data_IF_237805795866
#
_entry.id   IF_237805795866
#
_cell.length_a   1.000
_cell.length_b   1.000
_cell.length_c   1.000
_cell.angle_alpha   90.00
_cell.angle_beta   90.00
_cell.angle_gamma   90.00
#
_symmetry.space_group_name_H-M   'P 1'
#
loop_
_entity.id
_entity.type
_entity.pdbx_description
1 polymer ?
#
# COMPACT_ATOMS: atom_id res chain seq x y z
N UNK A 1 -48.53 15.08 43.63
CA UNK A 1 -49.81 14.22 43.38
C UNK A 1 -49.64 12.92 42.55
N UNK A 2 -49.00 11.76 43.10
CA UNK A 2 -49.86 10.48 42.87
C UNK A 2 -49.88 9.64 41.67
N UNK A 3 -48.79 8.41 42.25
CA UNK A 3 -49.34 7.07 42.19
C UNK A 3 -50.40 6.78 41.74
N UNK A 4 -50.41 5.61 41.27
CA UNK A 4 -50.04 4.18 41.50
C UNK A 4 -50.09 3.21 40.54
N UNK A 5 -49.59 2.50 40.38
CA UNK A 5 -49.61 0.62 40.81
C UNK A 5 -50.95 0.19 40.48
N UNK A 6 -51.15 -1.63 39.52
CA UNK A 6 -51.58 -2.14 40.08
C UNK A 6 -51.84 -3.42 39.07
N UNK A 7 -51.37 -4.34 39.01
CA UNK A 7 -51.37 -5.96 39.45
C UNK A 7 -52.22 -6.85 38.66
N UNK A 8 -52.03 -8.25 38.28
CA UNK A 8 -52.33 -9.44 38.69
C UNK A 8 -52.46 -10.04 37.59
N UNK A 9 -52.16 -11.49 37.26
CA UNK A 9 -51.90 -12.54 38.01
C UNK A 9 -51.11 -13.57 38.08
N UNK A 10 -50.89 -14.83 38.95
CA UNK A 10 -49.88 -16.00 38.94
C UNK A 10 -50.71 -16.99 39.22
N UNK A 11 -50.31 -17.95 38.73
CA UNK A 11 -50.17 -19.30 39.23
C UNK A 11 -48.68 -20.66 38.37
N UNK A 12 -47.59 -20.82 39.43
CA UNK A 12 -47.94 -22.13 40.43
C UNK A 12 -48.19 -23.35 40.05
N UNK A 13 -46.94 -23.83 40.52
CA UNK A 13 -46.68 -25.53 40.17
C UNK A 13 -45.31 -26.23 39.82
N UNK A 14 -44.53 -26.19 40.89
CA UNK A 14 -43.97 -27.00 41.36
C UNK A 14 -43.29 -28.78 40.95
N UNK A 15 -42.43 -28.97 41.74
CA UNK A 15 -41.48 -30.15 40.83
C UNK A 15 -41.52 -31.06 42.22
N UNK A 16 -40.36 -32.52 42.22
CA UNK A 16 -39.70 -33.12 41.32
C UNK A 16 -40.26 -34.65 41.45
N UNK A 17 -40.00 -35.94 40.50
CA UNK A 17 -38.99 -37.02 40.99
C UNK A 17 -38.80 -38.18 40.00
N UNK A 18 -37.74 -39.02 39.95
CA UNK A 18 -37.48 -40.18 39.96
C UNK A 18 -37.84 -41.26 38.62
N UNK A 19 -36.88 -42.19 38.55
CA UNK A 19 -36.43 -43.25 37.12
C UNK A 19 -37.03 -44.54 37.22
N UNK A 20 -36.65 -45.10 36.42
CA UNK A 20 -36.37 -46.36 36.24
C UNK A 20 -35.03 -46.87 35.38
N UNK A 21 -34.12 -47.43 35.34
CA UNK A 21 -33.63 -48.86 36.17
C UNK A 21 -33.39 -49.63 35.43
N UNK A 22 -32.00 -50.48 35.69
CA UNK A 22 -30.89 -51.38 35.13
C UNK A 22 -30.48 -51.80 36.41
N UNK A 23 -30.71 -52.40 37.32
CA UNK A 23 -29.56 -53.51 37.68
C UNK A 23 -29.31 -54.38 37.12
N UNK A 24 -27.54 -54.36 37.28
CA UNK A 24 -26.75 -55.65 37.32
C UNK A 24 -25.37 -55.65 38.05
N UNK A 25 -25.10 -56.29 39.03
CA UNK A 25 -24.27 -56.43 40.32
C UNK A 25 -23.21 -57.39 39.68
N UNK A 26 -22.27 -56.78 40.14
CA UNK A 26 -21.11 -57.42 40.72
C UNK A 26 -20.29 -57.03 41.66
N UNK A 27 -20.12 -57.05 43.13
CA UNK A 27 -18.68 -57.02 43.39
C UNK A 27 -18.05 -58.45 43.57
N UNK A 28 -16.86 -57.88 43.14
CA UNK A 28 -15.57 -58.31 43.44
C UNK A 28 -14.42 -57.47 42.68
N UNK A 29 -13.30 -56.39 43.46
CA UNK A 29 -12.58 -56.37 44.06
C UNK A 29 -11.53 -55.14 44.94
N UNK A 30 -12.24 -55.73 46.30
CA UNK A 30 -11.79 -55.11 47.32
C UNK A 30 -10.33 -55.27 47.27
N UNK A 31 -9.77 -55.06 46.53
CA UNK A 31 -7.64 -55.38 47.21
C UNK A 31 -7.23 -54.93 46.18
N UNK A 32 -6.13 -53.64 46.69
CA UNK A 32 -5.14 -53.19 45.41
C UNK A 32 -5.66 -51.52 45.22
N UNK A 33 -6.00 -50.78 45.66
CA UNK A 33 -6.13 -49.30 46.01
C UNK A 33 -5.58 -48.71 47.12
N UNK A 34 -4.78 -48.78 47.50
CA UNK A 34 -4.46 -48.38 48.71
C UNK A 34 -2.91 -48.41 48.67
N UNK A 35 -2.41 -47.72 47.94
CA UNK A 35 -0.85 -47.29 47.67
C UNK A 35 -1.07 -45.94 47.38
N UNK A 36 -0.23 -45.49 48.70
CA UNK A 36 -0.25 -44.37 49.40
C UNK A 36 0.67 -43.33 48.47
N UNK A 37 0.35 -42.37 48.18
CA UNK A 37 1.32 -41.58 47.09
C UNK A 37 1.69 -41.06 48.44
N UNK A 38 3.05 -41.37 48.82
CA UNK A 38 4.29 -40.44 49.71
C UNK A 38 4.62 -39.20 48.98
N UNK A 39 4.42 -37.85 49.91
CA UNK A 39 4.72 -36.83 49.15
C UNK A 39 5.81 -36.64 48.47
N UNK A 40 5.43 -36.32 46.88
CA UNK A 40 6.51 -35.51 45.85
C UNK A 40 6.29 -34.59 46.12
N UNK A 41 7.42 -34.00 46.72
CA UNK A 41 7.21 -32.23 46.50
C UNK A 41 7.51 -31.96 44.70
N UNK A 42 6.84 -30.94 44.97
CA UNK A 42 6.41 -29.98 43.69
C UNK A 42 7.24 -29.83 42.23
N UNK A 43 8.71 -30.07 43.35
CA UNK A 43 9.50 -30.24 42.06
C UNK A 43 10.01 -31.86 41.23
N UNK A 44 8.96 -32.38 41.33
CA UNK A 44 9.41 -33.51 40.58
C UNK A 44 7.91 -33.77 39.86
N UNK A 45 7.17 -32.79 39.47
CA UNK A 45 6.01 -32.86 38.31
C UNK A 45 6.66 -31.87 37.09
N UNK A 46 6.40 -33.26 35.99
CA UNK A 46 6.51 -32.91 34.45
C UNK A 46 5.99 -31.43 34.14
N UNK A 47 6.85 -30.16 34.07
CA UNK A 47 7.36 -28.90 34.27
C UNK A 47 6.06 -28.61 32.75
N UNK A 48 4.73 -28.26 33.68
CA UNK A 48 4.18 -27.47 32.45
C UNK A 48 4.99 -26.91 31.22
N UNK A 49 4.40 -27.61 29.73
CA UNK A 49 4.86 -26.64 28.69
C UNK A 49 4.87 -24.87 28.63
N UNK A 50 5.67 -24.24 29.30
CA UNK A 50 5.60 -22.75 28.84
C UNK A 50 5.23 -22.35 27.21
N UNK A 51 3.88 -22.18 27.28
CA UNK A 51 3.22 -21.79 25.48
C UNK A 51 4.67 -20.45 25.42
N UNK A 52 5.33 -21.11 24.07
CA UNK A 52 5.71 -20.20 23.58
C UNK A 52 5.68 -18.74 23.41
N UNK A 53 6.83 -17.92 24.28
CA UNK A 53 7.23 -16.34 24.60
C UNK A 53 6.11 -16.25 22.71
N UNK A 54 5.27 -15.40 22.65
CA UNK A 54 5.11 -14.77 21.45
C UNK A 54 6.30 -13.36 20.84
N UNK A 55 6.58 -13.57 20.36
CA UNK A 55 7.18 -12.47 19.44
C UNK A 55 6.38 -11.28 19.59
N UNK A 56 7.16 -10.38 20.09
CA UNK A 56 6.42 -8.75 20.25
C UNK A 56 6.02 -8.58 18.54
N UNK A 57 4.68 -7.67 18.94
CA UNK A 57 4.32 -7.22 17.58
C UNK A 57 5.82 -6.26 17.42
N UNK A 58 5.68 -6.41 15.91
CA UNK A 58 7.02 -5.77 15.06
C UNK A 58 6.36 -4.25 14.76
N UNK A 59 5.17 -3.85 14.54
CA UNK A 59 4.42 -2.75 14.32
C UNK A 59 4.84 -2.09 13.12
N UNK A 60 5.25 -2.99 12.10
CA UNK A 60 6.01 -2.55 10.94
C UNK A 60 4.78 -1.60 10.13
N UNK A 61 3.47 -2.00 10.19
CA UNK A 61 2.82 -1.16 9.41
C UNK A 61 2.25 -0.29 10.00
N UNK A 62 2.31 0.25 11.13
CA UNK A 62 1.40 1.14 12.21
C UNK A 62 1.52 2.53 11.18
N UNK A 63 1.01 3.18 11.34
CA UNK A 63 1.56 4.64 11.22
C UNK A 63 2.41 5.64 12.21
N UNK A 64 3.01 6.42 11.91
CA UNK A 64 4.08 6.75 12.82
C UNK A 64 3.66 8.16 13.49
N UNK A 65 3.24 8.41 14.18
CA UNK A 65 3.31 9.75 14.78
C UNK A 65 3.51 10.83 14.58
N UNK A 66 3.51 11.87 13.78
CA UNK A 66 3.86 13.11 13.60
C UNK A 66 5.11 13.62 14.11
N UNK A 67 6.48 13.35 14.76
CA UNK A 67 6.82 13.92 16.20
C UNK A 67 7.66 15.66 15.72
N UNK A 68 7.58 15.74 14.53
CA UNK A 68 8.87 16.72 13.76
C UNK A 68 7.81 18.15 13.06
N UNK A 69 7.62 18.91 13.26
CA UNK A 69 6.58 20.15 12.96
C UNK A 69 7.41 20.65 11.45
N UNK A 70 6.67 20.40 10.33
CA UNK A 70 6.94 20.42 8.85
C UNK A 70 7.36 22.54 8.86
N UNK A 71 8.58 22.00 7.94
CA UNK A 71 9.04 23.75 7.73
C UNK A 71 7.73 24.33 7.16
N UNK A 72 6.99 23.95 6.51
CA UNK A 72 5.67 24.42 5.65
C UNK A 72 4.70 25.24 6.76
N UNK A 73 4.62 24.49 7.79
CA UNK A 73 3.99 25.05 9.09
C UNK A 73 4.74 25.93 10.01
N UNK A 74 5.48 26.29 9.91
CA UNK A 74 6.61 26.95 10.60
C UNK A 74 6.61 28.16 9.50
N UNK A 75 7.02 28.35 8.62
CA UNK A 75 6.91 29.14 7.46
C UNK A 75 5.39 30.01 6.97
N UNK A 76 4.26 29.05 7.36
CA UNK A 76 3.25 29.53 6.71
C UNK A 76 2.80 30.64 8.75
N UNK A 77 2.91 29.63 9.43
CA UNK A 77 2.38 30.78 10.93
C UNK A 77 3.38 31.80 11.12
N UNK A 78 4.46 32.12 9.88
CA UNK A 78 5.51 33.64 9.75
C UNK A 78 4.86 34.46 8.78
N UNK A 79 3.72 33.74 7.99
CA UNK A 79 3.47 34.08 6.89
C UNK A 79 4.50 34.54 6.00
N UNK A 80 5.38 34.03 5.79
CA UNK A 80 6.31 34.03 4.36
C UNK A 80 6.51 33.58 3.56
N UNK A 81 4.97 32.29 3.37
CA UNK A 81 4.66 31.83 2.25
C UNK A 81 3.40 33.07 1.16
N UNK A 82 4.50 32.72 0.06
CA UNK A 82 3.53 34.04 -0.91
C UNK A 82 2.41 33.13 -0.98
N UNK A 83 1.40 32.27 -0.70
CA UNK A 83 0.18 31.98 -1.12
C UNK A 83 -0.44 31.78 -0.07
N UNK A 84 -1.78 31.98 -0.55
CA UNK A 84 -3.22 32.24 0.53
C UNK A 84 -4.51 31.40 -0.39
N UNK A 85 -5.26 31.24 1.11
CA UNK A 85 -6.76 30.57 0.59
C UNK A 85 -7.75 31.64 0.07
N UNK A 86 -8.06 31.75 -1.00
CA UNK A 86 -9.28 33.10 -1.83
C UNK A 86 -10.75 32.27 -0.83
N UNK A 87 -11.57 32.94 -0.46
CA UNK A 87 -12.76 32.68 0.45
C UNK A 87 -13.94 32.78 -0.89
N UNK A 88 -13.65 33.50 -1.92
CA UNK A 88 -14.35 33.91 -2.87
C UNK A 88 -15.07 33.16 -3.62
N UNK A 89 -16.35 32.95 -3.78
CA UNK A 89 -17.37 32.03 -3.93
C UNK A 89 -17.67 30.32 -3.21
N UNK A 90 -18.66 29.80 -4.45
CA UNK A 90 -18.40 28.52 -3.47
C UNK A 90 -17.67 27.67 -3.48
N UNK A 91 -16.27 27.60 -4.01
CA UNK A 91 -15.17 26.88 -4.26
C UNK A 91 -13.66 27.73 -3.74
N UNK A 92 -13.06 26.82 -2.64
CA UNK A 92 -11.75 27.54 -2.32
C UNK A 92 -10.80 27.04 -3.27
N UNK A 93 -10.32 28.65 -3.20
CA UNK A 93 -9.04 28.23 -4.34
C UNK A 93 -7.76 29.12 -3.98
N UNK A 94 -6.69 28.59 -4.20
CA UNK A 94 -5.34 29.37 -3.64
C UNK A 94 -4.82 30.62 -4.78
N UNK A 95 -4.61 31.92 -3.93
CA UNK A 95 -4.01 32.96 -4.82
C UNK A 95 -2.62 32.96 -4.32
N UNK A 96 -1.30 33.24 -5.26
CA UNK A 96 -0.85 33.62 -4.84
C UNK A 96 -0.33 35.00 -4.69
N UNK A 97 0.28 35.20 -4.18
CA UNK A 97 0.98 37.04 -4.06
C UNK A 97 2.10 37.34 -4.72
N UNK A 98 2.80 36.07 -5.55
CA UNK A 98 3.63 36.70 -6.33
C UNK A 98 3.67 35.50 -7.59
N UNK A 99 3.55 35.47 -8.46
CA UNK A 99 3.66 34.57 -9.84
C UNK A 99 4.41 33.53 -9.56
N UNK A 100 4.04 32.07 -9.91
CA UNK A 100 4.85 30.76 -9.67
C UNK A 100 5.65 30.67 -10.06
N UNK A 101 5.97 31.81 -11.51
CA UNK A 101 6.88 31.14 -12.84
C UNK A 101 8.00 32.30 -12.11
N UNK A 102 8.03 33.10 -11.42
CA UNK A 102 8.68 34.18 -10.74
C UNK A 102 9.69 33.91 -9.56
N UNK A 103 8.76 32.45 -8.98
CA UNK A 103 9.44 32.03 -7.73
C UNK A 103 10.98 31.66 -7.54
N UNK A 104 11.56 31.65 -6.65
CA UNK A 104 12.93 30.89 -6.47
C UNK A 104 12.33 29.57 -5.82
N UNK A 105 12.45 28.45 -6.91
CA UNK A 105 12.54 27.28 -6.55
C UNK A 105 13.05 26.36 -5.94
N UNK A 106 14.22 26.71 -5.50
CA UNK A 106 15.49 26.05 -4.10
C UNK A 106 14.72 26.25 -2.83
N UNK A 107 14.41 27.49 -2.28
CA UNK A 107 13.62 27.78 -1.40
C UNK A 107 12.03 26.90 -1.32
N UNK A 108 11.11 27.95 -2.32
CA UNK A 108 10.11 27.46 -1.86
C UNK A 108 9.10 25.71 -2.43
N UNK A 109 9.87 24.97 -3.56
CA UNK A 109 9.34 23.79 -4.21
C UNK A 109 9.81 22.51 -2.80
N UNK A 110 11.21 22.20 -2.58
CA UNK A 110 11.01 21.98 -1.01
C UNK A 110 10.18 22.14 0.17
N UNK A 111 10.03 23.58 0.68
CA UNK A 111 8.88 23.82 1.54
C UNK A 111 7.38 23.15 1.12
N UNK A 112 7.25 23.57 0.20
CA UNK A 112 5.83 22.67 0.08
C UNK A 112 5.55 20.69 -0.41
N UNK A 113 6.88 20.26 -0.80
CA UNK A 113 6.93 18.98 -0.90
C UNK A 113 7.00 18.61 0.84
N UNK A 114 7.61 19.16 1.52
CA UNK A 114 7.75 18.91 3.05
C UNK A 114 6.43 19.15 3.32
N UNK A 115 5.43 19.94 3.16
CA UNK A 115 4.27 20.43 3.83
C UNK A 115 3.11 19.19 3.17
N UNK A 116 3.47 18.44 2.03
CA UNK A 116 2.68 17.09 1.91
C UNK A 116 2.52 16.08 3.09
N UNK A 117 2.94 16.04 4.17
CA UNK A 117 2.71 15.44 5.60
C UNK A 117 1.47 16.43 6.65
N UNK A 118 1.75 17.00 5.86
CA UNK A 118 0.49 18.30 6.72
C UNK A 118 -0.97 17.57 6.65
N UNK A 119 -1.96 17.18 7.74
CA UNK A 119 -3.45 16.75 8.02
C UNK A 119 -3.79 17.46 7.90
N UNK A 120 -3.32 18.70 9.13
CA UNK A 120 -4.71 19.79 9.06
C UNK A 120 -5.30 21.04 7.97
N UNK A 121 -6.34 21.12 8.00
CA UNK A 121 -7.02 22.32 7.43
C UNK A 121 -6.25 23.85 8.05
N UNK A 122 -5.82 24.97 7.70
CA UNK A 122 -5.36 24.78 5.93
C UNK A 122 -4.24 24.33 5.40
N UNK A 123 -3.09 23.87 6.17
CA UNK A 123 -1.89 23.80 5.88
C UNK A 123 -1.71 22.51 4.77
N UNK A 124 -2.74 21.32 5.10
CA UNK A 124 -3.12 20.45 4.09
C UNK A 124 -3.77 21.13 2.18
N UNK A 125 -4.17 21.56 2.50
CA UNK A 125 -5.11 22.52 1.34
C UNK A 125 -3.86 23.55 0.70
N UNK A 126 -3.29 23.91 1.20
CA UNK A 126 -2.34 24.77 0.57
C UNK A 126 -0.92 24.80 0.31
N UNK A 127 -0.61 23.35 0.72
CA UNK A 127 0.60 22.18 0.71
C UNK A 127 0.40 21.74 -0.66
N UNK A 128 -1.28 20.87 -0.31
CA UNK A 128 -1.13 20.26 -2.01
C UNK A 128 -1.36 20.64 -3.43
N UNK A 129 -2.30 21.77 -3.07
CA UNK A 129 -2.47 22.63 -4.31
C UNK A 129 -1.08 23.67 -4.55
N UNK A 130 -0.73 24.31 -3.57
CA UNK A 130 0.48 25.11 -3.93
C UNK A 130 2.05 24.22 -4.84
N UNK A 131 1.99 22.69 -4.32
CA UNK A 131 2.62 21.92 -4.84
C UNK A 131 2.79 21.38 -6.30
N UNK A 132 0.67 21.25 -6.52
CA UNK A 132 0.37 21.22 -8.01
C UNK A 132 0.90 22.40 -9.14
N UNK A 133 0.43 23.48 -8.55
CA UNK A 133 0.74 24.65 -9.07
C UNK A 133 2.29 25.15 -9.84
N UNK A 134 3.20 24.85 -8.66
CA UNK A 134 4.57 25.03 -8.52
C UNK A 134 4.86 23.74 -9.70
N UNK A 135 4.52 22.62 -9.56
CA UNK A 135 5.55 21.56 -10.79
C UNK A 135 4.59 21.74 -12.28
N UNK A 136 3.02 22.73 -12.29
CA UNK A 136 2.57 22.87 -14.00
C UNK A 136 3.54 23.80 -14.05
N UNK A 137 3.91 25.41 -13.13
CA UNK A 137 4.80 26.09 -13.98
C UNK A 137 5.99 25.89 -14.07
N UNK A 138 6.79 25.22 -12.83
CA UNK A 138 8.14 25.10 -12.78
C UNK A 138 8.75 25.14 -13.84
N UNK A 139 8.43 24.44 -15.11
CA UNK A 139 9.49 23.73 -16.43
C UNK A 139 10.75 23.40 -15.73
N UNK A 140 11.65 24.24 -16.68
CA UNK A 140 13.12 23.86 -16.20
C UNK A 140 13.72 24.07 -14.98
N UNK A 141 13.20 24.35 -13.82
CA UNK A 141 13.45 24.87 -12.84
C UNK A 141 13.59 23.72 -11.89
N UNK A 142 12.27 23.57 -11.86
CA UNK A 142 12.17 21.50 -11.27
C UNK A 142 13.73 20.70 -10.98
N UNK A 143 14.31 20.97 -12.39
CA UNK A 143 14.91 19.65 -12.67
C UNK A 143 16.79 20.09 -11.54
N UNK A 144 16.71 21.41 -11.22
CA UNK A 144 18.15 22.23 -10.77
C UNK A 144 17.32 21.86 -9.57
N UNK A 145 16.17 21.88 -8.74
CA UNK A 145 16.26 21.19 -7.04
C UNK A 145 15.76 20.06 -6.88
N UNK A 146 15.85 19.22 -7.64
CA UNK A 146 15.40 17.68 -7.63
C UNK A 146 16.13 16.84 -6.60
N UNK A 147 17.23 16.84 -6.28
CA UNK A 147 17.95 16.31 -5.34
C UNK A 147 17.61 16.75 -3.72
N UNK A 148 17.34 18.04 -3.53
CA UNK A 148 16.95 18.63 -2.09
C UNK A 148 14.98 18.38 -2.20
N UNK A 149 14.61 17.70 -3.57
CA UNK A 149 13.08 16.60 -3.02
C UNK A 149 12.80 15.40 -2.34
N UNK A 150 14.13 14.90 -2.50
CA UNK A 150 14.70 13.60 -2.18
C UNK A 150 13.84 13.03 -0.84
N UNK A 151 14.87 14.16 0.05
CA UNK A 151 14.54 13.75 1.56
C UNK A 151 12.64 14.47 1.93
N UNK A 152 12.32 15.43 1.72
CA UNK A 152 10.48 15.49 1.83
C UNK A 152 9.94 14.68 1.63
N UNK A 153 10.13 14.01 -0.27
CA UNK A 153 9.48 12.88 -0.08
C UNK A 153 9.34 11.70 0.26
N UNK A 154 10.83 10.68 0.87
CA UNK A 154 11.16 10.17 1.76
C UNK A 154 10.09 10.12 3.16
N UNK A 155 10.29 11.02 3.66
CA UNK A 155 10.15 12.09 4.91
C UNK A 155 8.38 11.12 4.59
N UNK A 156 7.84 11.91 3.69
CA UNK A 156 6.22 11.74 3.74
C UNK A 156 5.93 10.32 3.23
N UNK A 157 6.56 9.27 2.52
CA UNK A 157 6.54 8.28 2.48
C UNK A 157 6.46 7.42 3.64
N UNK A 158 7.44 7.46 4.55
CA UNK A 158 7.78 6.91 5.74
C UNK A 158 6.70 7.68 6.99
N UNK A 159 6.21 8.27 6.93
CA UNK A 159 4.68 8.26 7.73
C UNK A 159 3.57 7.15 7.46
N UNK A 160 3.88 6.38 6.78
CA UNK A 160 2.48 5.14 6.45
C UNK A 160 1.92 5.31 7.12
N UNK A 161 0.82 6.37 6.50
CA UNK A 161 -0.17 7.09 6.73
C UNK A 161 -0.52 7.30 5.45
N UNK A 162 -1.53 6.60 5.15
CA UNK A 162 -2.62 5.99 3.55
C UNK A 162 -2.87 7.40 3.11
N UNK A 163 -3.48 8.09 3.29
CA UNK A 163 -3.68 9.81 2.87
C UNK A 163 -2.59 10.25 2.29
N UNK A 164 -1.34 10.38 2.92
CA UNK A 164 0.27 11.21 2.87
C UNK A 164 0.52 10.48 1.58
N UNK A 165 0.38 9.01 1.84
CA UNK A 165 1.56 8.27 0.93
C UNK A 165 0.44 8.42 -0.33
N UNK A 166 -0.76 8.52 -0.93
CA UNK A 166 -1.55 8.39 -1.67
C UNK A 166 -0.85 9.77 -2.45
N UNK A 167 -1.41 10.79 -1.53
CA UNK A 167 -1.13 12.43 -1.80
C UNK A 167 0.07 12.22 -2.84
N UNK A 168 1.24 11.92 -1.94
CA UNK A 168 2.76 11.67 -2.53
C UNK A 168 2.86 11.55 -3.75
N UNK A 169 2.13 9.95 -3.91
CA UNK A 169 2.14 9.08 -5.04
C UNK A 169 2.01 9.41 -6.20
N UNK A 170 0.70 10.34 -6.61
CA UNK A 170 0.34 11.42 -6.92
C UNK A 170 1.26 12.80 -7.38
N UNK A 171 1.86 12.93 -6.44
CA UNK A 171 3.20 14.32 -7.07
C UNK A 171 4.07 13.59 -7.45
N UNK A 172 4.59 12.61 -6.85
CA UNK A 172 5.97 11.77 -7.64
C UNK A 172 5.39 11.51 -9.16
N UNK A 173 4.31 11.25 -9.80
CA UNK A 173 3.86 10.98 -10.99
C UNK A 173 3.70 12.09 -11.60
N UNK A 174 3.15 13.50 -10.79
CA UNK A 174 3.01 14.68 -11.58
C UNK A 174 4.55 15.32 -11.52
N UNK A 175 5.44 15.30 -10.89
CA UNK A 175 6.54 15.87 -11.21
C UNK A 175 7.81 15.31 -12.06
N UNK A 176 7.68 13.77 -12.28
CA UNK A 176 7.93 13.10 -13.48
C UNK A 176 7.57 13.53 -14.74
N UNK A 177 6.08 13.85 -15.07
CA UNK A 177 5.65 14.36 -16.38
C UNK A 177 5.86 15.95 -16.60
N UNK A 178 6.38 16.49 -15.36
CA UNK A 178 6.70 18.24 -15.37
C UNK A 178 7.75 18.35 -16.59
N UNK A 179 8.77 17.52 -16.41
CA UNK A 179 9.83 17.57 -17.42
C UNK A 179 10.33 16.57 -18.00
N UNK A 180 10.96 16.79 -19.00
CA UNK A 180 11.54 16.02 -20.13
C UNK A 180 12.99 14.98 -19.12
N UNK A 181 13.79 15.62 -18.48
CA UNK A 181 14.74 14.79 -18.13
C UNK A 181 14.86 14.79 -16.51
N UNK A 182 13.39 14.99 -15.78
CA UNK A 182 13.47 14.19 -14.52
C UNK A 182 13.06 13.06 -14.15
N UNK A 183 12.57 12.35 -15.06
CA UNK A 183 12.66 11.22 -14.62
C UNK A 183 13.91 10.32 -14.70
N UNK A 184 14.67 10.75 -15.71
CA UNK A 184 15.94 10.10 -15.82
C UNK A 184 16.73 10.50 -14.20
N UNK A 185 16.56 12.03 -14.20
CA UNK A 185 17.60 12.66 -12.95
C UNK A 185 17.22 11.71 -11.48
N UNK A 186 16.02 11.18 -11.61
CA UNK A 186 15.11 10.33 -10.39
C UNK A 186 15.76 9.09 -10.26
N UNK A 187 16.30 8.59 -11.15
CA UNK A 187 16.80 7.09 -11.39
C UNK A 187 18.04 6.73 -9.96
N UNK A 188 19.00 7.63 -9.56
CA UNK A 188 19.98 7.46 -8.78
C UNK A 188 19.40 7.29 -7.35
N UNK A 189 18.50 8.34 -7.26
CA UNK A 189 17.40 8.37 -6.23
C UNK A 189 16.20 7.13 -5.57
N UNK A 190 16.09 6.08 -6.86
CA UNK A 190 15.52 4.98 -6.17
C UNK A 190 15.85 4.26 -5.25
N UNK A 191 16.98 4.11 -4.55
CA UNK A 191 17.35 3.66 -3.51
C UNK A 191 16.63 4.16 -2.38
N UNK A 192 16.27 4.95 -2.02
CA UNK A 192 16.12 6.11 -1.06
C UNK A 192 14.96 6.01 -1.17
N UNK A 193 13.84 6.30 -2.27
CA UNK A 193 12.42 6.37 -2.22
C UNK A 193 11.87 4.82 -2.60
N UNK A 194 11.92 3.94 -3.16
CA UNK A 194 11.34 3.04 -3.54
C UNK A 194 10.96 1.26 -2.46
N UNK A 195 12.17 1.92 -1.50
CA UNK A 195 11.53 0.55 -0.36
C UNK A 195 10.74 0.72 0.37
N UNK A 196 9.93 2.01 1.03
CA UNK A 196 9.05 2.11 1.25
C UNK A 196 7.57 1.38 0.45
N UNK A 197 7.64 2.18 -1.07
CA UNK A 197 6.59 1.59 -1.58
C UNK A 197 6.41 -0.44 -1.83
N UNK A 198 7.80 -0.68 -1.82
CA UNK A 198 7.76 -2.28 -1.87
C UNK A 198 6.64 -2.93 -0.50
N UNK A 199 6.66 -2.54 1.15
CA UNK A 199 6.19 -2.42 1.67
C UNK A 199 4.87 -2.48 1.55
N UNK A 200 4.21 -1.72 0.54
CA UNK A 200 2.79 -1.65 0.83
C UNK A 200 1.92 -2.38 -0.79
N UNK A 201 2.86 -2.54 -1.72
CA UNK A 201 2.70 -2.85 -3.05
C UNK A 201 1.62 -4.51 -2.92
N UNK A 202 1.81 -5.07 -2.45
CA UNK A 202 0.98 -6.02 -2.14
C UNK A 202 -0.35 -6.36 -1.24
N UNK A 203 -0.32 -4.76 -0.49
CA UNK A 203 -1.62 -4.82 -0.02
C UNK A 203 -3.22 -4.35 -0.34
N UNK A 204 -3.43 -4.96 -1.09
CA UNK A 204 -4.58 -4.83 -1.90
C UNK A 204 -5.75 -4.80 -0.45
N UNK A 205 -6.98 -3.80 -0.67
CA UNK A 205 -8.16 -4.50 0.07
C UNK A 205 -9.16 -5.11 -0.53
N UNK A 206 -9.04 -6.08 0.32
CA UNK A 206 -9.49 -7.47 -0.35
C UNK A 206 -11.45 -6.96 -0.01
N UNK A 207 -11.72 -6.34 -0.34
CA UNK A 207 -13.38 -6.05 -0.28
C UNK A 207 -14.36 -7.30 -0.77
N UNK A 208 -14.04 -8.72 -0.66
CA UNK A 208 -14.60 -9.87 -1.28
C UNK A 208 -15.97 -9.68 -1.91
N UNK A 209 -17.19 -9.87 -2.26
CA UNK A 209 -17.78 -9.91 -3.44
C UNK A 209 -18.59 -8.09 -3.21
N UNK A 210 -18.05 -7.42 -2.37
CA UNK A 210 -18.82 -6.01 -2.34
C UNK A 210 -17.95 -5.34 -3.75
N UNK A 211 -18.68 -4.19 -4.14
CA UNK A 211 -18.59 -3.34 -5.26
C UNK A 211 -17.42 -1.93 -4.35
N UNK A 212 -16.39 -2.01 -4.74
CA UNK A 212 -15.38 -0.56 -4.37
C UNK A 212 -15.61 0.94 -4.80
N UNK A 213 -16.57 1.73 -4.31
CA UNK A 213 -16.85 2.85 -5.03
C UNK A 213 -15.76 4.00 -4.91
N UNK A 214 -14.77 3.68 -4.00
CA UNK A 214 -13.68 4.61 -4.15
C UNK A 214 -12.64 4.90 -5.38
N UNK A 215 -13.30 3.90 -6.24
CA UNK A 215 -12.40 4.17 -7.58
C UNK A 215 -12.43 4.99 -8.42
N UNK A 216 -13.46 6.01 -8.33
CA UNK A 216 -12.85 7.52 -8.98
C UNK A 216 -12.12 8.71 -8.21
N UNK A 217 -12.19 8.20 -6.96
CA UNK A 217 -10.77 8.61 -6.23
C UNK A 217 -9.47 7.98 -6.06
N UNK A 218 -9.04 7.37 -6.82
CA UNK A 218 -8.02 6.48 -7.17
C UNK A 218 -6.85 6.33 -5.46
N UNK A 219 -7.85 5.82 -4.48
CA UNK A 219 -7.31 6.33 -2.71
C UNK A 219 -6.63 4.33 -2.85
N UNK A 220 -7.11 3.40 -3.67
CA UNK A 220 -6.37 2.43 -3.37
C UNK A 220 -4.57 2.43 -3.88
N UNK A 221 -4.06 2.39 -2.53
CA UNK A 221 -2.57 2.36 -2.52
C UNK A 221 -1.28 1.18 -3.31
N UNK A 222 -2.32 0.54 -3.13
CA UNK A 222 -1.90 -0.62 -4.01
C UNK A 222 -1.71 -0.28 -5.34
N UNK A 223 -2.79 0.00 -6.19
CA UNK A 223 -3.00 0.43 -7.86
C UNK A 223 -2.06 1.53 -7.81
N UNK A 224 -2.38 2.63 -6.85
CA UNK A 224 -1.52 3.63 -6.91
C UNK A 224 -0.19 3.51 -7.15
N UNK A 225 0.52 2.73 -6.21
CA UNK A 225 2.65 2.23 -6.60
C UNK A 225 2.31 2.02 -8.06
N UNK A 226 1.61 0.82 -8.30
CA UNK A 226 1.70 0.00 -9.36
C UNK A 226 1.86 1.10 -10.49
N UNK A 227 0.87 2.22 -10.82
CA UNK A 227 1.02 3.43 -11.45
C UNK A 227 2.39 4.35 -11.71
N UNK A 228 2.69 4.62 -10.25
CA UNK A 228 3.82 5.25 -10.23
C UNK A 228 5.29 4.19 -10.65
N UNK A 229 5.14 3.55 -10.55
CA UNK A 229 6.27 2.37 -11.00
C UNK A 229 6.42 2.82 -12.34
N UNK A 230 5.12 2.33 -12.71
CA UNK A 230 4.95 2.45 -14.41
C UNK A 230 5.26 3.61 -15.35
N UNK A 231 4.86 4.39 -14.34
CA UNK A 231 5.21 6.00 -14.83
C UNK A 231 6.88 6.44 -14.67
N UNK A 232 7.72 5.78 -13.40
CA UNK A 232 9.01 6.12 -13.20
C UNK A 232 9.71 5.09 -14.45
N UNK A 233 9.40 3.81 -14.94
CA UNK A 233 9.85 3.05 -15.73
C UNK A 233 9.57 4.22 -17.00
N UNK A 234 8.26 4.23 -17.62
CA UNK A 234 8.64 5.41 -18.68
C UNK A 234 9.37 6.74 -19.25
N UNK A 235 9.34 7.16 -17.99
CA UNK A 235 10.12 8.44 -17.96
C UNK A 235 11.46 8.46 -17.60
N UNK A 236 11.87 7.34 -17.08
CA UNK A 236 13.23 6.95 -16.73
C UNK A 236 14.43 6.57 -17.15
N UNK A 237 14.15 6.50 -18.69
CA UNK A 237 14.90 5.91 -19.50
C UNK A 237 15.45 4.66 -19.33
N UNK A 238 16.27 4.16 -20.06
CA UNK A 238 16.69 2.48 -20.27
C UNK A 238 17.37 1.83 -18.94
N UNK A 239 17.89 2.47 -18.07
CA UNK A 239 18.46 2.16 -16.77
C UNK A 239 17.19 1.72 -15.46
N UNK A 240 16.26 2.64 -15.86
CA UNK A 240 15.20 2.71 -14.62
C UNK A 240 14.53 1.29 -14.56
N UNK A 241 14.37 0.26 -15.36
CA UNK A 241 13.93 -0.90 -15.23
C UNK A 241 14.68 -1.48 -14.12
N UNK A 242 15.74 -1.69 -14.53
CA UNK A 242 17.23 -2.15 -13.71
C UNK A 242 16.55 -1.95 -12.48
N UNK A 243 17.30 -0.38 -12.00
CA UNK A 243 17.02 0.32 -10.43
C UNK A 243 16.07 -0.27 -10.20
N UNK A 244 14.40 0.05 -10.46
CA UNK A 244 13.35 -0.25 -10.08
C UNK A 244 13.42 -1.98 -9.66
N UNK A 245 13.70 -3.09 -10.45
CA UNK A 245 13.76 -4.19 -10.37
C UNK A 245 14.59 -4.94 -9.17
N UNK A 246 15.84 -3.92 -8.99
CA UNK A 246 17.01 -4.22 -7.67
C UNK A 246 16.02 -3.98 -6.41
N UNK A 247 15.05 -3.01 -6.43
CA UNK A 247 14.64 -2.39 -5.28
C UNK A 247 13.48 -2.74 -5.21
N UNK A 248 12.70 -2.89 -6.01
CA UNK A 248 11.31 -4.32 -6.08
C UNK A 248 11.03 -5.32 -6.69
N UNK A 249 12.28 -6.42 -6.27
CA UNK A 249 12.45 -7.78 -6.98
C UNK A 249 10.69 -7.84 -7.75
N UNK A 250 9.46 -7.56 -6.87
CA UNK A 250 8.23 -8.46 -7.40
C UNK A 250 7.51 -7.38 -8.42
N UNK A 251 8.38 -6.33 -9.11
CA UNK A 251 8.45 -5.31 -10.25
C UNK A 251 7.82 -6.26 -11.53
N UNK A 252 6.94 -6.18 -12.13
CA UNK A 252 6.92 -6.77 -13.43
C UNK A 252 7.20 -5.59 -14.62
N UNK A 253 7.39 -5.45 -15.70
CA UNK A 253 7.45 -4.23 -16.37
C UNK A 253 5.94 -4.16 -17.28
N UNK A 254 5.96 -3.36 -17.67
CA UNK A 254 4.40 -2.92 -18.29
C UNK A 254 4.47 -2.97 -20.28
N UNK A 255 6.03 -3.05 -20.46
CA UNK A 255 6.49 -2.85 -21.63
C UNK A 255 6.65 -4.40 -22.05
N UNK A 256 7.09 -5.38 -21.27
CA UNK A 256 7.39 -6.48 -21.83
C UNK A 256 6.24 -7.86 -21.27
N UNK A 257 4.98 -7.09 -20.44
CA UNK A 257 3.77 -7.77 -20.53
C UNK A 257 2.96 -6.90 -21.73
N UNK A 258 3.13 -6.20 -22.21
CA UNK A 258 2.18 -5.73 -23.54
C UNK A 258 3.11 -6.40 -24.89
N UNK A 259 3.89 -5.86 -25.24
CA UNK A 259 4.87 -6.93 -25.60
C UNK A 259 4.53 -8.37 -26.29
N UNK A 260 4.86 -8.99 -24.99
CA UNK A 260 4.60 -10.36 -24.95
C UNK A 260 3.21 -10.92 -25.38
N UNK A 261 2.28 -9.88 -24.64
CA UNK A 261 0.89 -9.93 -25.25
C UNK A 261 0.58 -9.96 -26.31
N UNK A 262 1.30 -8.99 -27.54
CA UNK A 262 0.92 -8.82 -28.52
C UNK A 262 1.59 -9.66 -29.51
N UNK A 263 3.03 -10.32 -29.41
CA UNK A 263 3.62 -11.57 -29.82
C UNK A 263 2.59 -12.62 -29.61
N UNK A 264 2.27 -12.90 -28.66
CA UNK A 264 1.51 -13.79 -28.33
C UNK A 264 -0.41 -13.60 -28.66
N UNK A 265 -0.65 -12.43 -29.15
CA UNK A 265 -1.94 -12.27 -29.81
C UNK A 265 -1.46 -12.34 -30.97
N UNK A 266 -0.46 -12.01 -32.04
CA UNK A 266 0.04 -11.97 -33.12
C UNK A 266 0.26 -13.89 -33.53
N UNK A 267 0.81 -14.38 -32.49
CA UNK A 267 1.09 -15.87 -32.96
C UNK A 267 -0.02 -16.69 -32.79
N UNK A 268 -1.10 -16.31 -31.85
CA UNK A 268 -2.21 -17.01 -32.13
C UNK A 268 -3.04 -16.69 -33.18
N UNK A 269 -3.02 -15.65 -33.91
CA UNK A 269 -3.49 -15.38 -35.55
C UNK A 269 -3.19 -15.69 -36.13
N UNK A 270 -1.61 -16.26 -36.44
CA UNK A 270 -0.96 -16.40 -37.03
C UNK A 270 -1.12 -18.40 -37.33
N UNK A 271 -1.21 -18.47 -36.20
CA UNK A 271 -1.81 -19.79 -35.96
C UNK A 271 -3.00 -20.65 -36.45
N UNK A 272 -3.99 -19.53 -36.20
CA UNK A 272 -4.97 -20.07 -36.48
C UNK A 272 -5.10 -19.69 -37.90
N UNK A 273 -4.65 -18.84 -38.38
CA UNK A 273 -4.34 -19.07 -40.35
C UNK A 273 -3.54 -19.88 -40.88
N UNK A 274 -2.44 -20.87 -40.01
CA UNK A 274 -2.07 -21.80 -40.21
C UNK A 274 -2.95 -23.58 -40.33
N UNK A 275 -3.73 -23.41 -39.51
CA UNK A 275 -4.54 -24.26 -39.29
C UNK A 275 -5.70 -24.12 -40.10
N UNK A 276 -5.97 -22.74 -40.36
CA UNK A 276 -7.40 -22.89 -41.86
C UNK A 276 -6.67 -22.87 -43.11
N UNK A 277 -5.44 -22.83 -43.17
CA UNK A 277 -4.94 -23.27 -44.63
C UNK A 277 -4.26 -24.68 -44.85
N UNK A 278 -4.23 -25.43 -43.73
CA UNK A 278 -3.63 -27.09 -43.77
C UNK A 278 -4.31 -28.05 -43.08
N UNK A 279 -5.21 -27.91 -41.99
CA UNK A 279 -6.45 -28.60 -41.40
C UNK A 279 -5.41 -29.74 -40.87
N UNK A 280 -4.22 -28.96 -39.84
CA UNK A 280 -3.41 -30.08 -39.06
C UNK A 280 -3.66 -29.38 -37.77
N UNK A 281 -3.99 -30.78 -36.72
CA UNK A 281 -4.06 -29.63 -35.15
C UNK A 281 -2.93 -29.81 -34.65
N UNK A 282 -1.91 -28.36 -34.10
CA UNK A 282 -0.83 -28.67 -33.66
C UNK A 282 -1.37 -28.85 -32.02
N UNK A 283 -0.08 -29.75 -31.60
CA UNK A 283 -0.07 -30.13 -30.04
C UNK A 283 0.05 -29.19 -28.93
N UNK A 284 -0.73 -29.59 -28.06
CA UNK A 284 -0.66 -28.13 -26.90
C UNK A 284 1.20 -28.34 -26.52
N UNK A 285 1.44 -29.35 -26.50
CA UNK A 285 2.92 -29.16 -26.25
C UNK A 285 3.67 -28.32 -27.30
N UNK A 286 3.46 -28.05 -28.42
CA UNK A 286 4.31 -27.12 -29.09
C UNK A 286 3.91 -25.39 -29.21
N UNK A 287 2.74 -25.58 -28.37
CA UNK A 287 2.36 -24.68 -28.06
C UNK A 287 3.15 -23.86 -27.19
N UNK A 288 3.15 -24.52 -25.96
CA UNK A 288 4.26 -24.61 -24.66
C UNK A 288 4.97 -23.98 -25.15
N UNK A 289 6.41 -25.16 -26.09
CA UNK A 289 7.70 -25.48 -26.59
C UNK A 289 7.72 -23.35 -26.78
N UNK A 290 6.95 -22.92 -27.76
CA UNK A 290 7.27 -22.03 -28.63
C UNK A 290 6.56 -20.61 -27.09
N UNK A 291 5.77 -20.44 -26.09
CA UNK A 291 6.09 -19.77 -25.32
C UNK A 291 7.04 -19.63 -24.72
N UNK A 292 7.49 -21.07 -24.31
CA UNK A 292 8.96 -20.95 -23.51
C UNK A 292 10.08 -20.44 -24.34
N UNK A 293 10.09 -20.62 -25.57
CA UNK A 293 11.08 -20.28 -26.30
C UNK A 293 11.32 -18.69 -26.44
N UNK A 294 10.00 -17.98 -26.75
CA UNK A 294 9.49 -16.71 -26.43
C UNK A 294 10.00 -15.63 -25.04
N UNK A 295 9.68 -16.36 -24.07
CA UNK A 295 10.17 -16.11 -22.96
C UNK A 295 11.66 -15.99 -22.74
N UNK A 296 12.39 -17.03 -23.16
CA UNK A 296 14.02 -17.17 -22.93
C UNK A 296 14.40 -16.15 -24.07
N UNK A 297 14.14 -15.96 -25.14
CA UNK A 297 14.22 -15.09 -25.91
C UNK A 297 14.29 -13.57 -25.75
N UNK A 298 13.22 -13.01 -24.86
CA UNK A 298 12.85 -11.46 -24.40
C UNK A 298 14.11 -11.77 -23.17
N UNK A 299 14.05 -12.78 -22.57
CA UNK A 299 15.16 -12.46 -21.10
C UNK A 299 16.75 -12.68 -21.73
N UNK A 300 16.89 -13.06 -22.71
CA UNK A 300 18.36 -13.00 -23.75
C UNK A 300 18.53 -11.32 -24.08
N UNK A 301 17.53 -11.02 -25.28
CA UNK A 301 18.00 -9.75 -25.22
C UNK A 301 18.04 -8.52 -24.17
N UNK A 302 17.47 -8.43 -23.04
CA UNK A 302 17.53 -7.31 -22.00
C UNK A 302 19.39 -8.02 -21.14
N UNK A 303 19.67 -8.94 -21.18
CA UNK A 303 20.92 -9.59 -20.90
C UNK A 303 22.01 -8.88 -21.65
N UNK A 304 21.87 -8.29 -22.78
CA UNK A 304 22.99 -7.93 -23.40
C UNK A 304 22.87 -6.59 -23.98
N UNK A 305 21.75 -6.04 -23.53
CA UNK A 305 21.93 -4.59 -23.55
C UNK A 305 21.93 -3.89 -22.29
#
# INVERSE_FOLDING_TARGET
MLQQQQTNKRIKGHSPQRSPGKFCSNLLNISNKFAGTGGMCSSLAPKKSQAPQKVPKSGIFQALPMIEQTLFKKYYDRGDLPIAVNFSGAVRKIVWKCEPECLDYHLYLPIFFEGLREVEDPYKFLAVNGCEELLQKGETKILSVLPQLIIPIKKALATKNHDIMCITLKKIQKLVKSGQMIGEALVPYYRQILPVMNMYKNKRLNIGDKIDYSQRKNENLSDLIQETLETLEKNGGEDAYINIKYMIPTYESFELNSLQLKISIIFQKLLKYHVNLKRVKFSSEAQRKVKQFISLSMLNYYQKT
#
